data_IF_267571019829
#
_entry.id   IF_267571019829
#
_cell.length_a   1.000
_cell.length_b   1.000
_cell.length_c   1.000
_cell.angle_alpha   90.00
_cell.angle_beta   90.00
_cell.angle_gamma   90.00
#
_symmetry.space_group_name_H-M   'P 1'
#
loop_
_entity.id
_entity.type
_entity.pdbx_description
1 polymer ?
#
# COMPACT_ATOMS: atom_id res chain seq x y z
N UNK A 1 -17.94 9.20 -3.65
CA UNK A 1 -18.07 10.99 -4.60
C UNK A 1 -17.41 10.67 -5.71
N UNK A 2 -18.06 11.49 -6.55
CA UNK A 2 -17.59 11.69 -7.60
C UNK A 2 -17.51 13.50 -8.24
N UNK A 3 -15.93 13.68 -8.49
CA UNK A 3 -15.71 14.70 -8.89
C UNK A 3 -16.01 15.52 -10.41
N UNK A 4 -16.08 16.87 -9.87
CA UNK A 4 -16.41 17.65 -11.35
C UNK A 4 -16.22 16.94 -12.97
N UNK A 5 -14.90 16.36 -12.88
CA UNK A 5 -14.31 16.20 -13.98
C UNK A 5 -14.77 14.18 -14.19
N UNK A 6 -15.65 13.73 -13.37
CA UNK A 6 -16.51 12.45 -13.64
C UNK A 6 -15.27 11.06 -12.63
N UNK A 7 -14.28 11.41 -12.32
CA UNK A 7 -13.25 10.88 -12.08
C UNK A 7 -14.41 10.14 -9.99
N UNK A 8 -13.89 8.78 -9.83
CA UNK A 8 -14.62 8.49 -8.55
C UNK A 8 -13.99 8.54 -7.15
N UNK A 9 -14.10 9.12 -6.03
CA UNK A 9 -13.63 8.54 -5.29
C UNK A 9 -14.13 8.22 -3.99
N UNK A 10 -13.52 7.21 -3.48
CA UNK A 10 -13.80 5.86 -2.21
C UNK A 10 -13.05 6.43 -1.35
N UNK A 11 -13.61 6.90 -0.60
CA UNK A 11 -13.59 6.92 1.46
C UNK A 11 -13.76 6.35 1.83
N UNK A 12 -12.60 5.40 2.81
CA UNK A 12 -12.72 4.48 3.61
C UNK A 12 -11.86 4.95 4.96
N UNK A 13 -11.93 4.49 5.94
CA UNK A 13 -11.87 5.07 7.44
C UNK A 13 -10.56 4.43 7.84
N UNK A 14 -9.69 5.27 8.23
CA UNK A 14 -8.33 4.66 8.58
C UNK A 14 -7.60 5.19 9.92
N UNK A 15 -7.41 4.83 10.62
CA UNK A 15 -6.24 5.13 11.70
C UNK A 15 -5.08 5.40 11.28
N UNK A 16 -4.98 7.13 11.08
CA UNK A 16 -4.15 7.76 10.44
C UNK A 16 -2.65 7.76 11.20
N UNK A 17 -2.76 7.70 12.27
CA UNK A 17 -1.93 7.42 13.19
C UNK A 17 -0.84 5.94 13.28
N UNK A 18 -1.50 5.35 12.56
CA UNK A 18 -0.69 4.03 12.75
C UNK A 18 -0.55 3.73 11.29
N UNK A 19 -0.56 4.78 10.18
CA UNK A 19 -0.34 4.33 8.66
C UNK A 19 1.45 5.12 8.58
N UNK A 20 2.18 4.25 7.63
CA UNK A 20 3.48 5.09 7.47
C UNK A 20 3.44 5.68 6.09
N UNK A 21 3.09 6.68 6.72
CA UNK A 21 2.97 7.90 5.96
C UNK A 21 4.12 9.22 5.97
N UNK A 22 4.24 9.82 4.43
CA UNK A 22 5.16 11.08 4.69
C UNK A 22 4.70 11.91 3.98
N UNK A 23 4.93 13.15 4.72
CA UNK A 23 4.69 14.44 3.95
C UNK A 23 5.10 14.62 2.09
N UNK A 24 4.17 14.90 1.58
CA UNK A 24 4.93 15.23 -0.12
C UNK A 24 4.04 16.40 -0.52
N UNK A 25 4.82 17.33 -1.04
CA UNK A 25 4.26 18.17 -2.21
C UNK A 25 4.38 18.04 -3.80
N UNK A 26 2.93 17.67 -4.32
CA UNK A 26 2.49 17.41 -5.31
C UNK A 26 2.00 18.52 -6.07
N UNK A 27 1.36 18.04 -7.43
CA UNK A 27 0.56 19.10 -8.04
C UNK A 27 -1.26 19.35 -7.84
N UNK A 28 -1.23 18.83 -6.83
CA UNK A 28 -2.52 19.05 -5.92
C UNK A 28 -2.60 19.62 -4.61
N UNK A 29 -0.92 19.99 -4.10
CA UNK A 29 -0.71 20.75 -2.54
C UNK A 29 0.48 20.10 -1.77
N UNK A 30 -0.16 20.18 -0.99
CA UNK A 30 0.79 19.22 0.61
C UNK A 30 -0.22 18.27 1.03
N UNK A 31 0.27 16.83 0.93
CA UNK A 31 -0.40 16.00 1.44
C UNK A 31 0.15 14.84 2.52
N UNK A 32 -0.08 14.12 2.91
CA UNK A 32 0.12 12.96 3.54
C UNK A 32 -0.10 11.96 2.59
N UNK A 33 1.02 11.10 2.11
CA UNK A 33 0.65 9.88 1.42
C UNK A 33 1.53 8.80 1.70
N UNK A 34 0.80 7.50 1.56
CA UNK A 34 1.30 6.24 2.21
C UNK A 34 2.70 5.87 1.53
N UNK A 35 3.87 5.52 2.86
CA UNK A 35 5.44 5.18 1.57
C UNK A 35 5.07 3.77 0.53
N UNK A 36 5.59 3.31 -0.08
CA UNK A 36 5.80 2.06 -0.48
C UNK A 36 5.62 1.21 -0.31
N UNK A 37 6.22 0.80 1.42
CA UNK A 37 5.81 -0.40 1.79
C UNK A 37 4.26 -0.24 2.90
N UNK A 38 3.90 0.81 2.99
CA UNK A 38 2.51 0.74 3.38
C UNK A 38 1.61 0.32 2.11
N UNK A 39 1.82 0.79 1.00
CA UNK A 39 1.04 1.11 -0.42
C UNK A 39 0.94 -0.41 -0.84
N UNK A 40 2.25 -0.82 -0.93
CA UNK A 40 2.53 -2.60 -1.05
C UNK A 40 1.62 -3.64 0.00
N UNK A 41 1.37 -3.18 1.15
CA UNK A 41 0.60 -3.91 2.13
C UNK A 41 -0.58 -3.61 1.95
N UNK A 42 -1.27 -2.50 2.04
CA UNK A 42 -2.45 -1.72 1.49
C UNK A 42 -3.11 -2.61 0.27
N UNK A 43 -2.28 -3.20 -1.04
CA UNK A 43 -3.03 -3.59 -1.83
C UNK A 43 -2.96 -4.87 -1.99
N UNK A 44 -2.30 -5.47 -1.24
CA UNK A 44 -1.91 -6.99 -0.52
C UNK A 44 -3.13 -7.36 0.10
N UNK A 45 -3.12 -6.59 0.85
CA UNK A 45 -4.07 -7.04 1.99
C UNK A 45 -6.10 -7.06 1.71
N UNK A 46 -6.22 -5.72 0.74
CA UNK A 46 -7.15 -5.54 0.51
C UNK A 46 -7.39 -4.68 -1.16
N UNK A 47 -6.92 -6.12 -2.10
CA UNK A 47 -6.98 -6.03 -3.28
C UNK A 47 -8.46 -5.05 -3.82
N UNK A 48 -9.66 -6.03 -3.74
CA UNK A 48 -10.65 -5.43 -4.37
C UNK A 48 -11.45 -3.86 -3.66
N UNK A 49 -10.50 -3.35 -2.47
CA UNK A 49 -10.71 -1.57 -1.93
C UNK A 49 -11.18 -1.09 -2.90
N UNK A 50 -10.51 -0.60 -4.05
CA UNK A 50 -10.63 0.42 -4.91
C UNK A 50 -11.40 0.08 -6.41
N UNK A 51 -12.53 -1.47 -6.46
CA UNK A 51 -12.88 -1.91 -7.47
C UNK A 51 -12.25 -2.51 -8.23
N UNK A 52 -11.16 -2.36 -8.36
CA UNK A 52 -10.32 -2.43 -9.62
C UNK A 52 -9.08 -3.85 -9.20
N UNK A 53 -9.25 -4.89 -8.59
CA UNK A 53 -8.15 -5.82 -8.29
C UNK A 53 -6.98 -6.35 -8.79
N UNK A 54 -7.50 -6.26 -10.18
CA UNK A 54 -6.63 -7.13 -10.95
C UNK A 54 -5.06 -5.70 -10.99
N UNK A 55 -5.87 -4.49 -11.17
CA UNK A 55 -4.66 -3.50 -11.44
C UNK A 55 -4.12 -3.13 -9.56
N UNK A 56 -4.95 -3.29 -8.90
CA UNK A 56 -4.06 -3.61 -7.32
C UNK A 56 -3.07 -4.32 -7.37
N UNK A 57 -3.47 -5.81 -7.80
CA UNK A 57 -2.00 -6.51 -7.70
C UNK A 57 -0.52 -6.30 -8.62
N UNK A 58 -1.37 -5.57 -9.84
CA UNK A 58 -0.41 -5.59 -10.94
C UNK A 58 0.67 -4.29 -10.21
N UNK A 59 -0.10 -3.32 -9.96
CA UNK A 59 0.25 -2.34 -8.96
C UNK A 59 1.59 -3.02 -7.80
N UNK A 60 1.17 -3.88 -7.00
CA UNK A 60 1.40 -4.68 -6.27
C UNK A 60 2.95 -4.68 -6.67
N UNK A 61 2.59 -5.79 -7.34
CA UNK A 61 3.84 -6.75 -8.57
C UNK A 61 5.19 -5.57 -8.60
N UNK A 62 5.26 -4.55 -9.30
CA UNK A 62 5.53 -3.45 -9.49
C UNK A 62 6.47 -2.62 -8.42
N UNK A 63 5.62 -2.24 -7.43
CA UNK A 63 6.00 -1.89 -5.91
C UNK A 63 6.71 -2.57 -4.93
N UNK A 64 6.76 -4.42 -5.78
CA UNK A 64 7.39 -4.83 -4.91
C UNK A 64 9.13 -4.56 -4.72
N UNK A 65 9.68 -4.51 -6.31
CA UNK A 65 11.11 -4.10 -6.38
C UNK A 65 11.72 -2.38 -6.26
N UNK A 66 10.71 -1.87 -5.48
CA UNK A 66 10.85 -0.53 -4.66
C UNK A 66 10.92 -0.29 -3.18
N UNK A 67 10.72 -1.68 -2.52
CA UNK A 67 10.46 -1.68 -1.38
C UNK A 67 11.39 -2.91 -0.60
N UNK A 68 12.07 -2.37 0.63
CA UNK A 68 12.89 -3.64 1.17
C UNK A 68 12.07 -4.79 1.97
N UNK A 69 12.56 -5.69 2.29
CA UNK A 69 11.98 -6.74 3.05
C UNK A 69 11.49 -6.28 4.73
N UNK A 70 12.80 -5.29 4.90
CA UNK A 70 12.41 -5.01 6.42
C UNK A 70 11.87 -3.86 6.57
N UNK A 71 11.47 -2.69 5.68
CA UNK A 71 10.44 -2.04 5.67
C UNK A 71 8.79 -2.59 5.20
N UNK A 72 8.62 -3.16 4.71
CA UNK A 72 7.22 -4.92 4.41
C UNK A 72 6.92 -5.12 5.95
N UNK A 73 8.61 -5.64 6.88
CA UNK A 73 8.29 -6.20 8.00
C UNK A 73 7.58 -5.02 9.18
N UNK A 74 7.99 -3.70 9.12
CA UNK A 74 7.90 -2.85 9.96
C UNK A 74 6.03 -2.46 9.66
N UNK A 75 5.94 -2.31 8.50
CA UNK A 75 4.38 -1.84 8.58
C UNK A 75 3.10 -3.35 8.64
N UNK A 76 3.70 -4.59 8.48
CA UNK A 76 2.89 -5.84 9.06
C UNK A 76 2.96 -5.89 10.63
N UNK A 77 4.30 -5.39 11.47
CA UNK A 77 4.87 -5.42 12.78
C UNK A 77 3.48 -4.33 13.60
N UNK A 78 3.73 -3.04 12.68
CA UNK A 78 2.42 -2.00 13.07
C UNK A 78 0.99 -2.34 13.00
N UNK A 79 0.43 -3.17 12.10
CA UNK A 79 -0.66 -3.55 11.78
C UNK A 79 -1.28 -4.85 12.94
N UNK A 80 -0.38 -5.71 13.04
CA UNK A 80 -0.39 -7.05 14.06
C UNK A 80 -0.56 -8.04 13.41
N UNK A 81 -0.94 -8.14 11.36
CA UNK A 81 -1.47 -8.57 10.91
C UNK A 81 -1.15 -9.13 9.61
N UNK A 82 -1.06 -9.68 9.10
CA UNK A 82 -1.02 -10.24 7.17
C UNK A 82 -1.97 -11.10 6.95
N UNK A 83 -1.97 -11.22 6.07
CA UNK A 83 -2.85 -12.42 4.88
C UNK A 83 -1.82 -13.28 4.38
N UNK A 84 -2.38 -14.36 3.63
CA UNK A 84 -1.23 -15.27 2.89
C UNK A 84 -0.33 -14.21 1.81
N UNK A 85 -1.31 -13.52 1.27
CA UNK A 85 -0.44 -12.85 -0.29
C UNK A 85 0.96 -11.81 0.51
N UNK A 86 0.52 -10.97 1.77
CA UNK A 86 1.60 -10.12 2.30
C UNK A 86 2.37 -11.17 2.66
N UNK A 87 2.24 -12.29 3.42
CA UNK A 87 3.22 -12.68 3.61
C UNK A 87 4.06 -13.91 2.47
N UNK A 88 3.26 -13.91 1.99
CA UNK A 88 4.36 -14.78 0.71
C UNK A 88 5.13 -13.71 0.16
N UNK A 89 4.10 -12.53 -0.27
CA UNK A 89 5.18 -10.93 -0.68
C UNK A 89 6.88 -11.02 -0.03
N UNK A 90 6.89 -11.27 1.58
CA UNK A 90 7.96 -11.10 2.36
C UNK A 90 9.14 -11.95 2.72
N UNK A 91 8.12 -13.34 2.16
CA UNK A 91 9.10 -14.88 2.19
C UNK A 91 9.82 -14.35 0.65
N UNK A 92 9.11 -14.49 -0.19
CA UNK A 92 9.85 -14.07 -1.61
C UNK A 92 10.80 -12.68 -1.65
N UNK A 93 10.36 -11.76 -0.92
CA UNK A 93 11.56 -10.68 -0.98
C UNK A 93 12.89 -10.84 0.02
N UNK A 94 12.76 -12.04 1.13
CA UNK A 94 13.65 -12.46 2.08
C UNK A 94 14.50 -13.24 1.13
N UNK A 95 14.09 -13.83 0.61
CA UNK A 95 14.89 -15.41 -0.17
C UNK A 95 15.57 -14.45 -1.26
N UNK A 96 15.12 -13.24 -1.95
CA UNK A 96 15.92 -13.02 -3.03
C UNK A 96 16.74 -11.97 -2.78
N UNK A 97 17.22 -11.68 -1.52
CA UNK A 97 17.99 -10.80 -0.82
C UNK A 97 19.48 -11.44 -0.39
N UNK A 98 19.10 -13.19 0.03
CA UNK A 98 20.44 -13.99 -0.15
C UNK A 98 21.25 -14.11 -1.47
#
# INVERSE_FOLDING_TARGET
MTLDGGGMVHLIPRDVERLDAVAEQNELGRALVTTPAQTLYDLLMKPGQGGMPDEALAAARHLREQVGPAELRRVIDTFGRANAAVRGALDEMETRGQ
#
